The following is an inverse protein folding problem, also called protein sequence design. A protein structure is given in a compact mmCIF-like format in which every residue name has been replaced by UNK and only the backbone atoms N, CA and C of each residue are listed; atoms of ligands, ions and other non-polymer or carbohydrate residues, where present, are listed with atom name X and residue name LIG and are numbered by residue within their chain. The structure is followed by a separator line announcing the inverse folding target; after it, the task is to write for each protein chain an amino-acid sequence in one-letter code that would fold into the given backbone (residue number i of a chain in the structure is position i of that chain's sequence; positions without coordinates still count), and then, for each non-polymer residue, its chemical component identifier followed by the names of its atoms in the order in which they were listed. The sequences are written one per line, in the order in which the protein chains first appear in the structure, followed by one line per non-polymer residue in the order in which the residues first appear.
data_IF_675086574391
#
_entry.id   IF_675086574391
#
_cell.length_a   1.000
_cell.length_b   1.000
_cell.length_c   1.000
_cell.angle_alpha   90.00
_cell.angle_beta   90.00
_cell.angle_gamma   90.00
#
_symmetry.space_group_name_H-M   'P 1'
#
loop_
_entity.id
_entity.type
_entity.pdbx_description
1 polymer ?
#
# COMPACT_ATOMS: atom_id res chain seq x y z
N UNK A 1 23.10 19.95 9.06
CA UNK A 1 22.93 18.51 8.37
C UNK A 1 21.70 18.26 9.37
N UNK A 2 20.39 18.03 9.19
CA UNK A 2 19.11 17.39 10.23
C UNK A 2 19.73 15.70 10.62
N UNK A 3 19.30 15.38 12.18
CA UNK A 3 19.65 14.37 12.51
C UNK A 3 19.01 13.02 12.01
N UNK A 4 19.18 11.89 11.47
CA UNK A 4 18.34 11.15 11.65
C UNK A 4 17.95 10.67 12.53
N UNK A 5 16.48 10.54 12.62
CA UNK A 5 15.87 10.23 13.83
C UNK A 5 15.77 8.09 13.45
N UNK A 6 16.08 7.65 14.37
CA UNK A 6 15.89 6.48 14.01
C UNK A 6 15.15 5.74 13.93
N UNK A 7 15.05 4.94 12.74
CA UNK A 7 13.65 3.74 12.36
C UNK A 7 13.20 2.94 13.46
N UNK A 8 12.93 3.08 14.89
CA UNK A 8 12.41 3.08 15.48
C UNK A 8 10.83 2.28 15.84
N UNK A 9 11.15 0.81 15.57
CA UNK A 9 10.17 -0.05 15.74
C UNK A 9 9.04 -0.15 16.34
N UNK A 10 8.07 0.87 16.11
CA UNK A 10 6.75 1.26 17.06
C UNK A 10 6.05 -0.17 17.07
N UNK A 11 6.16 -0.96 18.02
CA UNK A 11 5.26 -2.40 18.43
C UNK A 11 3.95 -1.77 18.79
N UNK A 12 3.22 -1.58 18.50
CA UNK A 12 1.61 -1.41 18.58
C UNK A 12 0.98 -2.60 17.73
N UNK A 13 0.74 -3.41 18.90
CA UNK A 13 0.39 -4.82 18.46
C UNK A 13 -1.12 -4.86 17.97
N UNK A 14 -1.81 -5.45 17.14
CA UNK A 14 -2.92 -5.45 16.64
C UNK A 14 -3.88 -6.23 17.89
N UNK A 15 -4.88 -5.94 18.50
CA UNK A 15 -5.46 -6.69 19.29
C UNK A 15 -6.22 -7.95 19.00
N UNK A 16 -6.27 -9.06 19.44
CA UNK A 16 -6.40 -10.24 19.64
C UNK A 16 -7.30 -10.64 18.95
N UNK A 17 -8.34 -9.85 18.59
CA UNK A 17 -9.43 -10.21 17.86
C UNK A 17 -9.71 -9.87 15.86
N UNK A 18 -8.78 -9.25 16.21
CA UNK A 18 -8.41 -9.11 14.67
C UNK A 18 -8.56 -10.04 13.36
N UNK A 19 -9.41 -10.62 13.22
CA UNK A 19 -9.68 -11.75 12.13
C UNK A 19 -10.08 -10.99 10.87
N UNK A 20 -8.62 -10.53 10.54
CA UNK A 20 -8.83 -9.89 9.07
C UNK A 20 -8.80 -10.58 7.92
N UNK A 21 -9.83 -10.93 7.24
CA UNK A 21 -9.84 -11.96 6.09
C UNK A 21 -8.36 -12.49 5.41
N UNK A 22 -7.05 -11.64 5.60
CA UNK A 22 -5.85 -12.16 5.20
C UNK A 22 -5.46 -13.22 6.09
N UNK A 23 -5.72 -13.11 7.54
CA UNK A 23 -5.88 -14.12 8.17
C UNK A 23 -6.21 -15.64 7.76
N UNK A 24 -7.58 -15.25 7.65
CA UNK A 24 -8.20 -16.66 6.66
C UNK A 24 -7.39 -17.20 5.16
N UNK A 25 -6.90 -16.27 4.81
CA UNK A 25 -6.32 -16.63 3.56
C UNK A 25 -5.09 -17.47 3.91
N UNK A 26 -4.08 -16.75 5.04
CA UNK A 26 -3.44 -17.23 5.94
C UNK A 26 -3.25 -18.93 5.93
N UNK A 27 -4.46 -19.27 6.94
CA UNK A 27 -4.80 -20.41 7.18
C UNK A 27 -4.80 -21.39 6.30
N UNK A 28 -5.17 -20.95 4.94
CA UNK A 28 -5.40 -21.53 3.32
C UNK A 28 -4.14 -22.20 2.53
N UNK A 29 -3.05 -21.39 3.44
CA UNK A 29 -1.34 -21.46 2.90
C UNK A 29 -1.19 -20.14 1.97
N UNK A 30 -2.13 -19.41 1.55
CA UNK A 30 -1.62 -18.38 0.52
C UNK A 30 -1.07 -17.08 1.33
N UNK A 31 -0.18 -16.81 0.98
CA UNK A 31 0.17 -15.46 1.27
C UNK A 31 -0.66 -13.87 0.55
N UNK A 32 -1.10 -13.24 1.35
CA UNK A 32 -1.87 -12.37 0.99
C UNK A 32 -1.48 -10.66 1.10
N UNK A 33 -1.24 -9.88 0.07
CA UNK A 33 -0.72 -8.15 0.42
C UNK A 33 -1.99 -7.62 -0.66
N UNK A 34 -3.03 -6.68 -0.09
CA UNK A 34 -3.85 -5.87 -1.22
C UNK A 34 -3.94 -4.64 -0.39
N UNK A 35 -4.88 -4.01 -1.20
CA UNK A 35 -4.80 -2.12 -0.70
C UNK A 35 -6.73 -2.21 0.18
N UNK A 36 -6.85 -1.85 0.90
CA UNK A 36 -7.70 -1.55 2.22
C UNK A 36 -8.46 -0.68 2.12
N UNK A 37 -9.74 -0.53 1.75
CA UNK A 37 -10.76 0.53 1.65
C UNK A 37 -10.55 1.21 2.99
N UNK A 38 -11.18 2.52 3.24
CA UNK A 38 -10.85 3.42 4.16
C UNK A 38 -11.89 2.92 5.10
N UNK A 39 -13.33 2.23 4.48
CA UNK A 39 -14.21 1.87 5.69
C UNK A 39 -13.98 0.38 6.28
N UNK A 40 -13.05 -0.13 5.90
CA UNK A 40 -12.74 -1.51 6.35
C UNK A 40 -12.56 -1.91 7.87
N UNK A 41 -13.65 -2.96 8.05
CA UNK A 41 -13.52 -3.32 9.28
C UNK A 41 -12.48 -4.28 9.88
N UNK A 42 -12.38 -4.51 11.26
CA UNK A 42 -11.04 -5.09 11.70
C UNK A 42 -9.77 -4.60 10.72
N UNK A 43 -9.41 -3.56 10.39
CA UNK A 43 -8.35 -2.97 10.23
C UNK A 43 -7.92 -1.20 10.95
N UNK A 44 -6.92 -1.27 11.50
CA UNK A 44 -6.83 -0.51 12.46
C UNK A 44 -6.10 0.93 11.44
N UNK A 45 -7.68 1.38 10.70
CA UNK A 45 -7.58 2.41 10.10
C UNK A 45 -7.43 4.26 10.73
N UNK A 46 -8.63 3.76 11.89
CA UNK A 46 -8.58 5.29 13.05
C UNK A 46 -6.96 5.79 13.43
N UNK A 47 -5.82 4.35 13.65
CA UNK A 47 -4.59 4.47 14.11
C UNK A 47 -3.21 5.45 12.58
N UNK A 48 -3.88 4.31 11.48
CA UNK A 48 -3.06 4.66 10.74
C UNK A 48 -3.24 5.90 9.70
N UNK A 49 -4.38 6.44 10.09
CA UNK A 49 -4.70 7.82 9.34
C UNK A 49 -4.41 9.01 10.39
N UNK A 50 -3.86 8.55 11.46
CA UNK A 50 -3.93 9.93 12.58
C UNK A 50 -2.04 10.17 12.55
N UNK A 51 -1.30 8.33 11.97
CA UNK A 51 0.25 8.59 11.94
C UNK A 51 0.11 10.12 11.03
N UNK A 52 1.10 11.09 11.54
CA UNK A 52 1.63 12.34 10.79
C UNK A 52 2.67 11.82 9.42
N UNK A 53 2.07 12.02 8.23
CA UNK A 53 3.61 11.02 7.64
C UNK A 53 3.65 12.57 6.85
N UNK A 54 4.18 13.51 7.65
CA UNK A 54 4.29 14.89 6.99
C UNK A 54 6.09 14.88 6.05
N UNK A 55 5.71 15.55 5.37
CA UNK A 55 6.27 16.70 4.58
C UNK A 55 6.82 16.19 2.92
N UNK A 56 6.26 15.02 2.86
CA UNK A 56 7.00 14.32 1.37
C UNK A 56 6.20 13.40 1.04
N UNK A 57 6.00 13.13 -0.33
CA UNK A 57 5.47 11.58 -0.97
C UNK A 57 6.60 10.63 -0.64
N UNK A 58 5.88 9.32 -0.47
CA UNK A 58 6.74 8.21 0.02
C UNK A 58 7.02 7.67 1.19
N UNK A 59 6.29 8.74 1.98
CA UNK A 59 6.49 7.74 3.95
C UNK A 59 5.59 7.27 3.67
N UNK A 60 6.02 6.42 4.64
CA UNK A 60 5.20 4.55 5.05
C UNK A 60 5.36 4.58 6.40
N UNK A 61 4.02 4.43 7.42
CA UNK A 61 3.69 3.38 8.81
C UNK A 61 3.44 2.55 8.54
N UNK A 62 4.12 1.65 9.50
CA UNK A 62 3.31 0.79 9.74
C UNK A 62 3.07 -0.48 10.94
N UNK A 63 2.11 -1.26 10.99
CA UNK A 63 1.89 -1.60 12.42
C UNK A 63 1.88 -3.23 12.23
N UNK A 64 3.06 -3.56 13.04
CA UNK A 64 3.16 -5.45 13.01
C UNK A 64 2.06 -5.92 13.98
N UNK A 65 1.65 -7.52 14.11
CA UNK A 65 1.32 -8.50 15.07
C UNK A 65 1.27 -9.54 14.73
N UNK A 66 1.43 -10.42 15.42
CA UNK A 66 1.44 -11.70 15.28
C UNK A 66 0.13 -12.57 16.38
N UNK A 67 -0.24 -13.37 15.31
CA UNK A 67 -1.66 -14.52 15.67
C UNK A 67 -1.02 -15.75 16.53
N UNK A 68 -1.80 -16.53 17.62
CA UNK A 68 -1.73 -17.62 18.27
C UNK A 68 -0.45 -18.20 17.99
N UNK A 69 -0.88 -18.27 16.16
CA UNK A 69 -0.20 -19.81 15.76
C UNK A 69 1.28 -19.26 14.93
N UNK A 70 1.65 -17.92 15.44
CA UNK A 70 2.98 -17.09 14.96
C UNK A 70 3.17 -16.76 13.70
N UNK A 71 1.83 -16.30 13.34
CA UNK A 71 1.56 -16.15 11.77
C UNK A 71 1.97 -14.52 12.04
N UNK A 72 2.84 -13.98 11.39
CA UNK A 72 3.22 -12.30 11.17
C UNK A 72 1.77 -11.77 10.05
N UNK A 73 1.42 -10.81 10.68
CA UNK A 73 0.84 -9.92 9.80
C UNK A 73 1.04 -7.80 9.79
N UNK A 74 1.00 -7.46 8.75
CA UNK A 74 1.06 -6.05 8.74
C UNK A 74 -0.25 -5.43 8.10
N UNK A 75 -0.11 -3.93 8.87
CA UNK A 75 -0.87 -2.91 8.16
C UNK A 75 -0.07 -2.20 8.24
N UNK A 76 0.16 -1.32 6.57
CA UNK A 76 0.86 -0.23 6.09
C UNK A 76 0.01 0.83 5.73
N UNK A 77 0.49 1.99 6.03
CA UNK A 77 0.21 3.41 5.28
C UNK A 77 1.21 3.68 4.48
N UNK A 78 1.22 3.95 3.20
CA UNK A 78 1.90 4.65 2.29
C UNK A 78 1.30 5.90 1.91
N UNK A 79 1.77 7.25 2.33
CA UNK A 79 2.10 8.30 1.20
C UNK A 79 2.23 8.74 -0.43
N UNK A 80 1.53 8.78 -0.91
CA UNK A 80 1.68 8.82 -2.79
C UNK A 80 1.22 10.56 -2.75
N UNK A 81 0.46 10.21 -3.84
CA UNK A 81 -0.90 11.77 -3.92
C UNK A 81 -1.52 11.44 -3.07
N UNK A 82 -1.85 10.66 -2.64
CA UNK A 82 -2.87 9.98 -1.62
C UNK A 82 -2.50 8.89 -0.42
N UNK A 83 -2.82 8.78 0.55
CA UNK A 83 -2.77 7.40 1.25
C UNK A 83 -3.51 6.57 1.01
N UNK A 84 -2.95 5.30 0.84
CA UNK A 84 -2.80 3.85 0.35
C UNK A 84 -2.68 2.92 1.74
N UNK A 85 -3.61 2.62 2.16
CA UNK A 85 -3.72 1.55 3.37
C UNK A 85 -3.25 0.44 2.48
N UNK A 86 -2.32 -0.52 3.33
CA UNK A 86 -2.17 -2.34 2.81
C UNK A 86 -2.14 -2.97 4.07
N UNK A 87 -2.67 -4.39 3.94
CA UNK A 87 -2.72 -5.33 4.71
C UNK A 87 -1.72 -6.47 3.86
N UNK A 88 -1.02 -7.25 4.40
CA UNK A 88 0.45 -7.53 4.30
C UNK A 88 0.50 -8.85 5.38
N UNK A 89 0.46 -10.56 4.61
CA UNK A 89 0.74 -11.69 5.68
C UNK A 89 2.24 -12.55 5.59
N UNK A 90 3.02 -11.32 4.30
CA UNK A 90 4.55 -11.27 3.89
C UNK A 90 5.09 -10.44 3.21
N UNK A 91 6.79 -10.11 3.46
CA UNK A 91 7.10 -9.13 2.99
C UNK A 91 7.66 -7.96 3.79
N UNK A 92 8.27 -7.35 3.15
CA UNK A 92 8.91 -6.10 4.04
C UNK A 92 8.68 -5.08 3.96
N UNK A 93 8.38 -4.15 5.37
CA UNK A 93 8.32 -2.73 5.04
C UNK A 93 9.80 -1.74 5.13
N UNK A 94 11.11 -2.75 4.99
CA UNK A 94 12.32 -1.90 4.51
C UNK A 94 11.99 -0.85 3.14
N UNK A 95 13.00 -0.25 3.14
CA UNK A 95 12.92 0.93 2.00
C UNK A 95 13.11 0.06 0.79
N UNK A 96 12.59 0.35 -0.13
CA UNK A 96 12.97 -0.25 -1.26
C UNK A 96 12.86 0.69 -2.71
N UNK A 97 13.22 0.47 -3.92
CA UNK A 97 13.61 1.45 -4.47
C UNK A 97 13.06 2.57 -5.23
N UNK A 98 13.09 3.97 -4.48
CA UNK A 98 12.76 5.42 -4.78
C UNK A 98 12.27 5.44 -6.32
N UNK A 99 11.01 5.80 -6.74
CA UNK A 99 10.65 5.89 -7.72
C UNK A 99 10.38 7.58 -8.14
N UNK A 100 10.87 7.49 -9.24
CA UNK A 100 10.26 9.22 -9.96
C UNK A 100 8.35 9.03 -10.23
N UNK A 101 7.97 9.71 -10.47
CA UNK A 101 6.40 10.15 -11.15
C UNK A 101 6.32 11.72 -11.64
N UNK A 102 6.65 11.56 -12.44
CA UNK A 102 5.88 12.97 -13.36
C UNK A 102 4.36 12.91 -13.43
N UNK A 103 4.27 14.27 -12.59
CA UNK A 103 2.78 14.90 -12.08
C UNK A 103 2.23 16.45 -12.55
N UNK A 104 1.29 15.92 -13.02
CA UNK A 104 0.66 17.42 -13.67
C UNK A 104 -0.03 17.76 -12.52
N UNK A 105 0.36 19.43 -12.08
CA UNK A 105 -0.65 19.94 -11.33
C UNK A 105 -0.85 21.20 -12.05
N UNK A 106 -2.39 21.01 -11.91
CA UNK A 106 -3.08 22.20 -12.18
C UNK A 106 -3.57 23.05 -11.20
N UNK A 107 -3.13 24.47 -11.04
CA UNK A 107 -4.12 25.22 -9.88
C UNK A 107 -4.86 26.38 -10.83
N UNK A 108 -5.43 26.28 -12.02
CA UNK A 108 -6.46 26.95 -12.48
C UNK A 108 -5.92 27.75 -13.34
N UNK A 109 -4.53 28.64 -13.35
CA UNK A 109 -4.24 29.19 -14.16
C UNK A 109 -2.85 28.65 -14.74
N UNK A 110 -2.61 27.37 -14.05
CA UNK A 110 -1.51 26.69 -15.67
C UNK A 110 -1.24 25.65 -15.24
N UNK A 111 -0.69 24.68 -15.88
CA UNK A 111 -0.56 23.35 -15.90
C UNK A 111 1.18 23.24 -15.57
N UNK A 112 1.56 22.53 -14.72
CA UNK A 112 2.92 22.60 -14.16
C UNK A 112 3.09 21.08 -13.85
N UNK A 113 4.17 20.50 -15.00
CA UNK A 113 4.64 19.17 -14.87
C UNK A 113 6.04 19.14 -13.54
N UNK A 114 5.86 18.38 -12.36
CA UNK A 114 6.70 18.27 -11.87
C UNK A 114 7.14 16.69 -11.55
N UNK A 115 8.73 16.50 -11.90
CA UNK A 115 9.55 15.27 -11.34
C UNK A 115 8.97 14.76 -9.83
N UNK A 116 8.43 14.07 -9.06
CA UNK A 116 8.06 13.84 -7.47
C UNK A 116 8.87 12.05 -7.24
N UNK A 117 9.96 12.58 -6.34
CA UNK A 117 10.54 11.44 -5.95
C UNK A 117 10.00 10.79 -4.91
N UNK A 118 9.04 9.66 -5.03
CA UNK A 118 8.50 9.14 -4.21
C UNK A 118 9.60 7.65 -3.24
N UNK A 119 10.11 7.47 -2.05
CA UNK A 119 10.35 6.52 -1.54
C UNK A 119 9.16 5.41 -1.64
N UNK A 120 9.36 4.05 -1.69
CA UNK A 120 8.27 2.84 -1.90
C UNK A 120 8.96 2.08 -0.95
N UNK A 121 8.16 1.41 0.15
CA UNK A 121 8.39 -0.06 1.01
C UNK A 121 8.45 -1.20 -0.14
N UNK A 122 9.39 -2.25 -0.09
CA UNK A 122 9.53 -3.24 -1.25
C UNK A 122 8.41 -3.78 -0.88
N UNK A 123 6.99 -3.94 -0.04
CA UNK A 123 6.18 -4.61 -0.04
C UNK A 123 4.79 -3.75 -1.19
N UNK A 124 5.22 -2.16 -1.35
CA UNK A 124 4.52 -1.55 -2.24
C UNK A 124 4.53 -1.73 -3.62
N UNK A 125 6.55 -1.73 -3.57
CA UNK A 125 7.09 -2.24 -5.12
C UNK A 125 6.41 -4.04 -5.58
N UNK A 126 6.11 -4.98 -4.71
CA UNK A 126 5.95 -6.07 -5.02
C UNK A 126 4.32 -5.90 -5.48
N UNK A 127 3.42 -4.93 -4.58
CA UNK A 127 1.83 -5.57 -4.93
C UNK A 127 1.82 -5.14 -6.28
N UNK A 128 2.50 -3.32 -6.34
CA UNK A 128 2.22 -2.80 -7.57
C UNK A 128 2.67 -3.72 -9.27
N UNK A 129 3.79 -4.33 -8.44
CA UNK A 129 4.37 -5.19 -10.22
C UNK A 129 3.64 -5.95 -10.42
N UNK A 130 2.51 -6.80 -9.32
CA UNK A 130 1.19 -8.02 -9.96
C UNK A 130 0.32 -7.42 -9.94
N UNK A 131 -0.27 -6.34 -9.85
CA UNK A 131 -2.09 -6.08 -9.28
C UNK A 131 -2.56 -5.49 -10.84
N UNK A 132 -1.38 -5.44 -11.74
CA UNK A 132 -1.77 -5.36 -13.05
C UNK A 132 -2.01 -6.44 -14.31
N UNK A 133 -1.59 -7.16 -14.01
CA UNK A 133 -1.93 -8.53 -14.60
C UNK A 133 -3.10 -9.05 -15.07
N UNK A 134 -3.48 -9.36 -14.28
CA UNK A 134 -5.30 -9.20 -14.69
C UNK A 134 -6.09 -8.01 -15.78
N UNK A 135 -5.53 -7.18 -15.45
CA UNK A 135 -5.94 -5.68 -15.85
C UNK A 135 -5.68 -6.05 -17.30
N UNK A 136 -4.02 -5.76 -17.50
CA UNK A 136 -3.27 -6.32 -18.74
C UNK A 136 -4.36 -7.33 -19.61
N UNK A 137 -4.41 -8.45 -18.92
CA UNK A 137 -5.29 -9.74 -19.61
C UNK A 137 -6.99 -9.41 -20.25
N UNK A 138 -6.80 -8.94 -19.19
CA UNK A 138 -8.86 -8.23 -19.59
C UNK A 138 -8.83 -7.17 -20.75
N UNK A 139 -7.53 -6.01 -20.45
CA UNK A 139 -7.38 -4.88 -21.95
C UNK A 139 -7.17 -5.65 -23.20
N UNK A 140 -6.15 -6.85 -22.97
CA UNK A 140 -6.04 -7.49 -24.48
C UNK A 140 -6.71 -8.47 -24.77
N UNK A 141 -7.88 -8.80 -23.74
CA UNK A 141 -8.85 -9.89 -24.36
C UNK A 141 -9.88 -8.53 -25.08
N UNK A 142 -10.25 -7.75 -24.45
CA UNK A 142 -10.95 -6.89 -25.35
C UNK A 142 -10.97 -6.36 -25.66
N UNK A 143 -9.73 -5.65 -26.31
CA UNK A 143 -8.85 -5.34 -27.65
C UNK A 143 -8.92 -6.65 -29.02
N UNK A 144 -9.06 -7.71 -28.22
CA UNK A 144 -8.90 -8.57 -30.03
C UNK A 144 -9.96 -8.90 -30.01
N UNK A 145 -11.03 -8.79 -29.19
CA UNK A 145 -12.55 -9.56 -29.26
C UNK A 145 -13.62 -7.91 -29.52
N UNK A 146 -12.65 -6.83 -29.84
CA UNK A 146 -13.63 -6.08 -30.34
C UNK A 146 -14.97 -5.36 -29.24
N UNK A 147 -14.71 -6.03 -28.15
CA UNK A 147 -16.37 -5.65 -27.28
C UNK A 147 -16.60 -4.86 -27.18
N UNK A 148 -16.04 -3.44 -27.11
CA UNK A 148 -16.24 -1.89 -26.82
C UNK A 148 -16.47 -1.42 -28.24
N UNK A 149 -16.83 -2.14 -29.50
CA UNK A 149 -17.40 -1.73 -30.71
C UNK A 149 -18.90 -2.38 -30.48
N UNK A 150 -20.00 -1.11 -30.13
CA UNK A 150 -20.87 -1.41 -29.93
C UNK A 150 -21.64 -1.35 -31.37
N UNK A 151 -22.43 -2.42 -32.22
CA UNK A 151 -23.25 -2.13 -33.42
C UNK A 151 -24.41 -0.70 -33.12
#
# INVERSE_FOLDING_TARGET
MAPQQPYDSYKNTLGPDTQCKAAALRAKGPHFTGVMKTATKMFPMKVLSREELSGCEGHWSSMVTTDKDDNQYSATVWSNRNRKYFINTYGTTKEGRTISRKRVQNDGNSVISKEVRCRQPQLVKQYFSFSDIVGRHNRYRQDTLNIEEKN
#
